data_IF_858167208145
#
_entry.id   IF_858167208145
#
_cell.length_a   1.000
_cell.length_b   1.000
_cell.length_c   1.000
_cell.angle_alpha   90.00
_cell.angle_beta   90.00
_cell.angle_gamma   90.00
#
_symmetry.space_group_name_H-M   'P 1'
#
loop_
_entity.id
_entity.type
_entity.pdbx_description
1 polymer ?
#
# COMPACT_ATOMS: atom_id res chain seq x y z
N UNK A 1 -13.05 4.60 27.15
CA UNK A 1 -13.10 4.40 25.91
C UNK A 1 -12.16 5.67 25.23
N UNK A 2 -12.16 7.02 26.10
CA UNK A 2 -11.33 7.96 25.35
C UNK A 2 -9.96 7.99 25.75
N UNK A 3 -9.08 6.92 26.58
CA UNK A 3 -8.17 6.97 26.79
C UNK A 3 -7.16 5.93 25.69
N UNK A 4 -7.98 5.24 25.50
CA UNK A 4 -7.64 3.84 24.03
C UNK A 4 -7.35 5.18 22.83
N UNK A 5 -8.38 5.68 22.27
CA UNK A 5 -8.12 6.61 21.27
C UNK A 5 -7.05 7.50 21.34
N UNK A 6 -7.19 7.90 22.30
CA UNK A 6 -5.36 8.81 22.28
C UNK A 6 -4.33 8.26 22.48
N UNK A 7 -4.27 6.56 23.22
CA UNK A 7 -2.95 6.09 22.57
C UNK A 7 -2.89 5.41 20.90
N UNK A 8 -4.32 5.28 20.86
CA UNK A 8 -4.16 4.94 18.97
C UNK A 8 -3.70 6.19 18.21
N UNK A 9 -4.10 7.18 18.38
CA UNK A 9 -3.87 8.49 17.79
C UNK A 9 -2.46 8.93 18.01
N UNK A 10 -1.67 8.84 18.97
CA UNK A 10 -0.49 8.65 19.33
C UNK A 10 0.53 8.28 18.43
N UNK A 11 0.07 6.26 18.81
CA UNK A 11 1.02 5.93 18.17
C UNK A 11 1.23 5.97 16.70
N UNK A 12 -0.34 6.43 15.54
CA UNK A 12 -0.62 6.69 14.74
C UNK A 12 0.76 7.52 14.17
N UNK A 13 0.39 8.47 15.19
CA UNK A 13 1.39 9.40 14.67
C UNK A 13 2.84 9.36 14.61
N UNK A 14 3.02 8.20 15.89
CA UNK A 14 4.34 8.29 15.80
C UNK A 14 4.96 7.41 14.40
N UNK A 15 3.83 6.01 13.99
CA UNK A 15 4.18 5.53 12.89
C UNK A 15 4.17 6.44 12.24
N UNK A 16 3.51 7.26 11.55
CA UNK A 16 3.19 8.84 10.40
C UNK A 16 4.77 9.18 10.35
N UNK A 17 5.45 9.48 11.53
CA UNK A 17 6.76 9.88 11.57
C UNK A 17 7.88 8.86 11.21
N UNK A 18 7.62 7.65 11.55
CA UNK A 18 9.12 7.09 11.35
C UNK A 18 8.76 6.52 10.16
N UNK A 19 7.46 6.28 9.42
CA UNK A 19 7.47 6.43 8.08
C UNK A 19 7.99 7.01 6.58
N UNK A 20 8.06 8.54 7.46
CA UNK A 20 8.24 9.46 6.50
C UNK A 20 9.53 10.14 6.67
N UNK A 21 10.58 9.87 8.05
CA UNK A 21 11.51 9.45 8.09
C UNK A 21 12.57 8.48 7.23
N UNK A 22 11.92 7.04 7.84
CA UNK A 22 12.74 5.86 6.96
C UNK A 22 12.77 6.32 5.06
N UNK A 23 12.00 6.77 4.78
CA UNK A 23 11.91 7.89 3.32
C UNK A 23 13.14 8.58 3.25
N UNK A 24 13.48 9.62 4.05
CA UNK A 24 14.48 10.67 3.74
C UNK A 24 15.78 9.97 4.41
N UNK A 25 15.66 9.38 5.35
CA UNK A 25 17.06 8.84 5.91
C UNK A 25 17.40 7.33 5.59
N UNK A 26 18.31 7.04 4.56
CA UNK A 26 18.52 5.63 4.36
C UNK A 26 18.81 4.87 5.78
N UNK A 27 19.05 4.90 6.32
CA UNK A 27 18.62 4.27 7.69
C UNK A 27 17.46 3.67 7.99
N UNK A 28 17.05 2.57 6.96
CA UNK A 28 15.99 1.81 7.39
C UNK A 28 16.37 1.14 8.68
N UNK A 29 17.50 0.68 8.78
CA UNK A 29 17.15 -0.44 10.23
C UNK A 29 17.31 0.06 11.40
N UNK A 30 17.09 1.32 11.59
CA UNK A 30 17.43 1.68 12.84
C UNK A 30 15.93 2.10 13.50
N UNK A 31 15.27 1.85 11.94
CA UNK A 31 13.27 2.29 12.59
C UNK A 31 12.90 0.73 11.80
N UNK A 32 12.94 0.06 11.84
CA UNK A 32 12.60 -1.67 11.65
C UNK A 32 12.12 -1.95 12.36
N UNK A 33 12.81 -1.76 14.09
CA UNK A 33 12.49 -2.47 15.33
C UNK A 33 11.15 -1.60 15.77
N UNK A 34 11.32 -0.30 15.65
CA UNK A 34 10.72 0.69 16.55
C UNK A 34 9.06 -0.04 15.58
N UNK A 35 9.12 0.44 14.14
CA UNK A 35 7.85 0.06 13.25
C UNK A 35 7.05 -1.16 13.70
N UNK A 36 7.73 -2.33 13.80
CA UNK A 36 7.73 -3.44 14.35
C UNK A 36 6.73 -3.17 15.56
N UNK A 37 7.56 -2.75 16.53
CA UNK A 37 6.62 -2.65 17.85
C UNK A 37 5.49 -2.11 18.03
N UNK A 38 5.38 -0.50 17.32
CA UNK A 38 4.25 -0.08 16.81
C UNK A 38 2.81 -0.68 16.35
N UNK A 39 3.46 -1.54 15.26
CA UNK A 39 2.31 -2.05 14.13
C UNK A 39 1.72 -3.37 15.12
N UNK A 40 2.38 -3.70 15.79
CA UNK A 40 2.57 -5.09 16.92
C UNK A 40 1.62 -4.30 18.13
N UNK A 41 1.86 -3.72 18.59
CA UNK A 41 0.96 -2.36 19.78
C UNK A 41 -0.41 -2.33 19.31
N UNK A 42 -0.19 -1.62 17.95
CA UNK A 42 -2.23 -1.47 17.44
C UNK A 42 -2.76 -2.15 17.13
N UNK A 43 -2.12 -3.43 16.60
CA UNK A 43 -2.72 -4.73 16.33
C UNK A 43 -2.86 -5.51 17.35
N UNK A 44 -2.53 -5.27 18.59
CA UNK A 44 -3.06 -6.08 19.54
C UNK A 44 -4.30 -4.56 21.13
N UNK A 45 -4.41 -3.63 20.20
CA UNK A 45 -5.04 -2.11 20.86
C UNK A 45 -6.41 -2.67 20.58
N UNK A 46 -7.56 -3.02 21.77
CA UNK A 46 -8.92 -3.47 21.58
C UNK A 46 -9.59 -2.42 21.38
N UNK A 47 -10.71 -2.33 20.56
CA UNK A 47 -11.41 -1.33 19.43
C UNK A 47 -10.77 -1.00 18.41
N UNK A 48 -9.68 -0.98 17.45
CA UNK A 48 -9.02 -0.81 16.46
C UNK A 48 -9.29 -1.40 15.87
N UNK A 49 -9.69 -2.56 15.84
CA UNK A 49 -10.69 -3.95 14.78
C UNK A 49 -11.30 -3.45 13.83
N UNK A 50 -12.21 -2.20 14.19
CA UNK A 50 -13.29 -2.09 13.09
C UNK A 50 -12.95 -0.94 12.65
N UNK A 51 -11.76 -0.31 12.97
CA UNK A 51 -11.12 1.15 12.50
C UNK A 51 -10.34 1.01 11.11
N UNK A 52 -11.13 2.12 10.08
CA UNK A 52 -10.38 1.97 8.75
C UNK A 52 -8.74 2.38 9.13
N UNK A 53 -7.51 2.13 8.81
CA UNK A 53 -6.07 2.72 9.05
C UNK A 53 -5.92 4.10 8.02
N UNK A 54 -5.50 5.27 8.56
CA UNK A 54 -5.51 5.97 8.11
C UNK A 54 -4.96 6.07 6.21
N UNK A 55 -4.79 6.73 5.78
CA UNK A 55 -4.10 6.74 4.29
C UNK A 55 -2.66 6.17 4.03
N UNK A 56 -1.65 7.34 5.31
CA UNK A 56 -0.47 6.94 4.78
C UNK A 56 -0.16 5.58 5.70
N UNK A 57 -0.61 5.03 6.46
CA UNK A 57 -0.31 3.50 6.83
C UNK A 57 -0.63 2.42 5.50
N UNK A 58 -1.80 2.72 4.79
CA UNK A 58 -1.97 2.25 3.59
C UNK A 58 -1.11 2.45 2.74
N UNK A 59 -0.94 3.92 2.47
CA UNK A 59 0.01 3.74 1.31
C UNK A 59 1.36 3.05 1.48
N UNK A 60 1.58 3.25 3.06
CA UNK A 60 3.35 2.90 3.57
C UNK A 60 3.41 1.27 3.48
N UNK A 61 2.16 0.57 3.44
CA UNK A 61 2.06 -1.19 3.53
C UNK A 61 2.32 -1.66 2.20
N UNK A 62 1.47 -0.42 0.97
CA UNK A 62 1.54 -1.13 -0.30
C UNK A 62 2.82 -0.54 -1.10
N UNK A 63 3.75 0.21 -0.31
CA UNK A 63 4.63 0.63 -0.99
C UNK A 63 5.84 -0.74 -0.51
N UNK A 64 5.58 -1.10 0.44
CA UNK A 64 6.40 -1.95 1.40
C UNK A 64 6.08 -3.47 0.54
N UNK A 65 4.29 -3.59 0.35
CA UNK A 65 3.79 -4.92 -0.39
C UNK A 65 4.78 -5.04 -1.52
N UNK A 66 5.00 -3.78 -2.30
CA UNK A 66 5.39 -4.02 -4.30
C UNK A 66 6.73 -3.65 -3.88
N UNK A 67 7.27 -3.53 -2.57
CA UNK A 67 8.93 -3.00 -2.53
C UNK A 67 9.04 -1.75 -3.61
N UNK A 68 8.02 -0.80 -3.41
CA UNK A 68 7.96 0.39 -4.50
C UNK A 68 9.46 1.31 -4.50
N UNK A 69 10.14 1.51 -2.98
CA UNK A 69 11.23 2.24 -2.36
C UNK A 69 12.53 1.19 -2.98
N UNK A 70 12.13 0.47 -3.09
CA UNK A 70 13.28 -0.68 -3.26
C UNK A 70 14.08 -0.51 -5.21
N UNK A 71 15.10 -0.13 -5.50
CA UNK A 71 15.89 0.54 -6.42
C UNK A 71 15.53 -0.43 -7.39
N UNK A 72 14.75 0.03 -8.51
CA UNK A 72 14.59 -0.85 -9.57
C UNK A 72 15.33 -0.44 -10.66
N UNK A 73 16.27 -1.49 -10.18
CA UNK A 73 17.87 -1.50 -11.36
C UNK A 73 17.00 -2.18 -12.92
N UNK A 74 16.29 -0.81 -13.52
CA UNK A 74 16.26 -1.07 -14.33
C UNK A 74 15.91 0.38 -15.58
N UNK A 75 17.25 1.08 -15.07
CA UNK A 75 17.64 2.28 -15.57
C UNK A 75 19.28 1.97 -15.54
N UNK A 76 19.55 1.34 -16.65
CA UNK A 76 20.67 1.71 -17.12
C UNK A 76 22.06 0.14 -16.81
N UNK A 77 21.88 -0.82 -16.64
CA UNK A 77 23.08 -1.84 -16.37
C UNK A 77 22.45 -3.05 -16.64
N UNK A 78 23.25 -3.93 -17.23
CA UNK A 78 23.11 -5.01 -18.20
C UNK A 78 22.31 -5.78 -18.33
N UNK A 79 21.84 -6.28 -19.76
CA UNK A 79 19.92 -6.54 -20.32
C UNK A 79 20.11 -8.59 -19.63
N UNK A 80 21.21 -8.80 -18.74
CA UNK A 80 20.79 -10.20 -18.51
C UNK A 80 19.93 -10.83 -16.71
N UNK A 81 20.45 -9.02 -16.22
CA UNK A 81 20.19 -9.36 -14.50
C UNK A 81 18.91 -8.69 -14.80
N UNK A 82 18.07 -8.30 -15.43
CA UNK A 82 16.52 -7.16 -15.12
C UNK A 82 15.63 -8.44 -14.89
N UNK A 83 15.85 -9.65 -14.73
CA UNK A 83 14.82 -10.64 -14.41
C UNK A 83 15.00 -11.35 -12.91
N UNK A 84 15.72 -10.36 -11.86
CA UNK A 84 15.15 -10.75 -10.45
C UNK A 84 13.86 -10.56 -10.65
N UNK A 85 12.44 -10.40 -10.35
CA UNK A 85 11.10 -9.76 -9.82
C UNK A 85 11.66 -9.44 -7.84
N UNK A 86 11.52 -8.45 -8.26
CA UNK A 86 11.69 -7.45 -6.59
C UNK A 86 10.38 -8.52 -5.73
N UNK A 87 11.03 -9.14 -4.83
CA UNK A 87 10.29 -10.06 -3.93
C UNK A 87 9.20 -9.79 -3.80
N UNK A 88 8.13 -9.70 -4.21
CA UNK A 88 6.68 -9.50 -4.34
C UNK A 88 6.30 -10.93 -3.94
N UNK A 89 5.57 -10.63 -2.63
CA UNK A 89 4.89 -12.56 -2.40
C UNK A 89 3.40 -12.89 -2.91
N UNK A 90 3.76 -13.77 -4.04
CA UNK A 90 2.30 -13.78 -4.83
C UNK A 90 1.39 -14.85 -4.47
N UNK A 91 0.93 -14.66 -3.05
CA UNK A 91 -0.26 -15.60 -2.24
C UNK A 91 -1.51 -14.58 -2.58
N UNK A 92 -2.71 -15.19 -2.22
CA UNK A 92 -3.79 -15.12 -2.57
C UNK A 92 -4.14 -14.02 -1.12
N UNK A 93 -3.69 -14.54 -0.04
CA UNK A 93 -4.13 -14.00 1.38
C UNK A 93 -3.26 -12.81 0.87
N UNK A 94 -1.75 -12.21 1.16
CA UNK A 94 -1.62 -10.92 1.31
C UNK A 94 -1.61 -10.27 -0.18
N UNK A 95 -1.73 -10.72 -1.33
CA UNK A 95 -2.55 -9.82 -2.49
C UNK A 95 -4.00 -9.68 -2.54
N UNK A 96 -4.50 -10.01 -1.86
CA UNK A 96 -6.01 -9.52 -1.54
C UNK A 96 -6.16 -8.60 -0.52
N UNK A 97 -5.46 -9.17 0.99
CA UNK A 97 -5.14 -7.89 1.35
C UNK A 97 -4.56 -6.58 1.03
N UNK A 98 -3.32 -6.41 0.15
CA UNK A 98 -2.70 -5.44 -0.90
C UNK A 98 -3.69 -4.80 -1.60
N UNK A 99 -4.55 -5.52 -2.46
CA UNK A 99 -6.00 -5.22 -3.52
C UNK A 99 -6.84 -4.29 -2.44
N UNK A 100 -7.07 -5.07 -1.32
CA UNK A 100 -8.16 -4.00 -0.06
C UNK A 100 -7.84 -2.87 0.49
N UNK A 101 -6.39 -3.24 0.68
CA UNK A 101 -5.73 -1.43 1.48
C UNK A 101 -5.88 -0.64 -0.18
N UNK A 102 -4.92 -1.22 -1.11
CA UNK A 102 -5.76 -0.06 -2.37
C UNK A 102 -7.15 0.74 -2.80
N UNK A 103 -7.69 -0.49 -2.57
CA UNK A 103 -9.54 0.50 -3.06
C UNK A 103 -9.88 0.81 -1.41
N UNK A 104 -9.32 0.50 -0.52
CA UNK A 104 -9.18 1.39 0.30
C UNK A 104 -8.94 2.59 0.47
N UNK A 105 -7.83 2.68 0.11
CA UNK A 105 -6.53 4.01 0.05
C UNK A 105 -7.45 4.73 -1.37
N UNK A 106 -7.78 4.24 -2.53
CA UNK A 106 -8.57 5.15 -3.55
C UNK A 106 -9.96 5.17 -3.13
N UNK A 107 -10.92 4.94 -2.27
CA UNK A 107 -11.93 5.08 -1.36
C UNK A 107 -12.04 6.56 -0.63
N UNK A 108 -11.28 6.25 0.65
CA UNK A 108 -10.58 7.45 1.09
C UNK A 108 -10.37 8.78 0.55
N UNK A 109 -9.33 8.92 -0.27
CA UNK A 109 -9.13 9.67 -1.36
C UNK A 109 -9.48 9.92 -2.22
N UNK A 110 -10.81 9.86 -2.72
CA UNK A 110 -12.03 10.32 -3.35
C UNK A 110 -12.97 11.65 -2.55
N UNK A 111 -13.42 10.04 -1.64
CA UNK A 111 -14.32 11.07 -0.36
C UNK A 111 -13.51 12.19 0.10
N UNK A 112 -12.32 12.18 0.34
CA UNK A 112 -11.28 13.50 0.60
C UNK A 112 -11.44 14.74 -0.59
N UNK A 113 -11.22 14.15 -1.65
CA UNK A 113 -10.71 15.46 -2.55
C UNK A 113 -12.60 16.06 -3.03
N UNK A 114 -13.77 14.91 -2.87
CA UNK A 114 -14.92 15.10 -2.96
C UNK A 114 -15.38 16.97 -2.22
N UNK A 115 -14.93 16.41 -0.56
CA UNK A 115 -15.28 17.48 -0.11
C UNK A 115 -14.31 18.49 0.26
N UNK A 116 -13.25 18.82 -0.20
CA UNK A 116 -12.27 19.35 -0.22
C UNK A 116 -12.51 20.33 -1.33
N UNK A 117 -13.40 19.78 -2.47
CA UNK A 117 -13.90 20.24 -3.57
C UNK A 117 -15.17 21.12 -3.06
N UNK A 118 -15.61 20.83 -2.40
CA UNK A 118 -16.99 21.90 -1.87
C UNK A 118 -16.37 23.09 -0.91
N UNK A 119 -15.16 23.36 -0.87
CA UNK A 119 -15.10 24.59 -0.23
C UNK A 119 -14.55 25.88 -0.97
N UNK A 120 -14.38 26.99 -0.56
CA UNK A 120 -13.24 27.59 -1.70
C UNK A 120 -12.12 27.55 -1.35
N UNK A 121 -11.22 27.23 -2.56
CA UNK A 121 -10.06 26.87 -2.63
C UNK A 121 -9.61 28.09 -3.59
N UNK A 122 -8.30 28.53 -3.82
CA UNK A 122 -8.08 29.24 -5.08
C UNK A 122 -8.01 28.38 -6.23
N UNK A 123 -8.29 29.07 -7.26
CA UNK A 123 -8.31 28.77 -8.62
C UNK A 123 -6.96 27.84 -9.07
N UNK A 124 -6.00 28.36 -8.80
CA UNK A 124 -4.84 26.99 -9.52
C UNK A 124 -4.63 25.76 -8.26
N UNK A 125 -5.49 25.92 -7.09
CA UNK A 125 -5.26 24.83 -6.25
C UNK A 125 -6.36 23.73 -6.50
N UNK A 126 -7.25 24.48 -7.39
CA UNK A 126 -8.40 23.54 -7.50
C UNK A 126 -8.27 22.73 -9.36
N UNK A 127 -7.48 23.68 -10.22
CA UNK A 127 -7.65 22.61 -11.34
C UNK A 127 -6.50 22.37 -10.86
N UNK A 128 -5.52 21.97 -10.40
CA UNK A 128 -4.23 21.24 -9.87
C UNK A 128 -4.48 19.77 -9.35
N UNK A 129 -5.90 20.09 -8.15
CA UNK A 129 -6.41 18.96 -7.26
C UNK A 129 -7.41 18.25 -8.61
N UNK A 130 -7.64 19.11 -9.11
CA UNK A 130 -8.72 18.03 -10.31
C UNK A 130 -8.09 17.35 -11.33
N UNK A 131 -6.95 17.54 -11.72
CA UNK A 131 -5.93 17.29 -12.58
C UNK A 131 -5.14 16.12 -11.74
N UNK A 132 -4.55 16.23 -10.81
CA UNK A 132 -4.31 14.99 -10.11
C UNK A 132 -5.56 13.78 -9.79
N UNK A 133 -7.07 14.15 -9.54
CA UNK A 133 -7.81 13.39 -8.97
C UNK A 133 -8.10 12.28 -10.39
N UNK A 134 -7.82 12.96 -11.69
CA UNK A 134 -8.08 12.43 -12.68
C UNK A 134 -7.18 11.13 -13.18
N UNK A 135 -5.86 11.82 -12.86
CA UNK A 135 -4.58 10.88 -13.18
C UNK A 135 -4.18 9.85 -11.93
N UNK A 136 -4.65 10.05 -10.60
CA UNK A 136 -4.83 9.28 -9.88
C UNK A 136 -5.80 8.20 -9.85
N UNK A 137 -7.14 8.44 -10.52
CA UNK A 137 -7.99 7.25 -10.91
C UNK A 137 -7.57 6.28 -11.87
N UNK A 138 -7.13 6.74 -12.72
CA UNK A 138 -6.29 6.42 -13.85
C UNK A 138 -6.11 5.24 -13.58
N UNK A 139 -4.29 5.70 -12.98
CA UNK A 139 -3.58 4.94 -12.28
C UNK A 139 -4.02 3.88 -11.71
N UNK A 140 -4.51 4.46 -10.63
CA UNK A 140 -6.15 3.33 -9.93
C UNK A 140 -6.20 1.96 -10.25
N UNK A 141 -6.96 2.24 -11.88
CA UNK A 141 -8.06 1.18 -12.47
C UNK A 141 -6.69 0.55 -12.95
N UNK A 142 -6.24 1.08 -13.24
CA UNK A 142 -4.18 0.29 -14.25
C UNK A 142 -3.49 -0.41 -12.73
N UNK A 143 -3.63 0.24 -12.45
CA UNK A 143 -2.84 -0.68 -10.63
C UNK A 143 -3.32 -2.09 -10.33
N UNK A 144 -4.80 -1.42 -10.01
CA UNK A 144 -5.49 -2.80 -9.50
C UNK A 144 -5.62 -3.82 -10.75
N UNK A 145 -5.84 -4.11 -12.07
CA UNK A 145 -5.83 -5.03 -13.15
C UNK A 145 -5.03 -5.38 -13.33
N UNK A 146 -3.22 -4.72 -13.29
CA UNK A 146 -1.81 -4.97 -12.88
C UNK A 146 -1.27 -6.21 -12.66
N UNK A 147 -2.28 -5.99 -10.72
CA UNK A 147 -1.64 -6.34 -9.77
C UNK A 147 -2.45 -7.66 -10.08
N UNK A 148 -4.02 -7.75 -10.37
CA UNK A 148 -4.59 -8.79 -10.55
C UNK A 148 -3.91 -9.85 -11.19
N UNK A 149 -3.50 -9.54 -12.79
CA UNK A 149 -2.99 -10.08 -13.97
C UNK A 149 -2.16 -11.01 -13.18
N UNK A 150 -1.16 -10.09 -12.78
CA UNK A 150 0.22 -10.70 -11.67
C UNK A 150 0.07 -11.63 -11.03
N UNK A 151 -0.66 -11.34 -10.09
CA UNK A 151 -1.01 -12.78 -8.85
C UNK A 151 -1.08 -14.07 -9.98
N UNK A 152 -2.85 -13.64 -10.64
CA UNK A 152 -3.06 -14.70 -11.46
C UNK A 152 -2.08 -15.66 -12.49
N UNK A 153 -0.60 -14.99 -12.73
CA UNK A 153 0.04 -14.89 -13.76
C UNK A 153 0.72 -16.03 -12.45
N UNK A 154 1.15 -15.64 -11.62
CA UNK A 154 1.50 -16.65 -10.42
C UNK A 154 1.51 -17.85 -10.37
N UNK A 155 0.29 -17.69 -9.63
CA UNK A 155 -0.74 -18.77 -9.45
C UNK A 155 -0.82 -20.17 -10.27
N UNK A 156 -0.98 -19.45 -11.74
CA UNK A 156 -1.64 -20.30 -13.05
C UNK A 156 -0.06 -21.01 -13.72
N UNK A 157 1.05 -20.34 -13.15
CA UNK A 157 2.44 -20.55 -13.84
C UNK A 157 2.97 -22.04 -12.84
N UNK A 158 2.25 -22.38 -11.72
CA UNK A 158 2.62 -24.09 -11.23
C UNK A 158 2.45 -24.72 -12.09
N UNK A 159 2.90 -26.08 -12.12
CA UNK A 159 2.84 -27.65 -12.13
C UNK A 159 1.41 -28.00 -11.74
N UNK A 160 1.41 -28.23 -10.39
CA UNK A 160 0.16 -28.34 -9.67
C UNK A 160 -0.96 -26.68 -9.38
N UNK A 161 -1.77 -26.15 -9.63
CA UNK A 161 -2.56 -25.39 -9.33
C UNK A 161 -3.88 -25.51 -8.58
N UNK A 162 -3.74 -24.35 -7.52
CA UNK A 162 -5.09 -24.33 -7.09
C UNK A 162 -5.94 -24.22 -7.58
N UNK A 163 -7.03 -24.47 -8.60
CA UNK A 163 -8.04 -23.83 -9.21
C UNK A 163 -8.97 -23.44 -8.59
N UNK A 164 -9.25 -23.97 -7.37
CA UNK A 164 -10.76 -22.92 -6.58
C UNK A 164 -10.41 -21.62 -6.00
N UNK A 165 -8.62 -21.86 -5.44
CA UNK A 165 -8.01 -20.40 -4.82
C UNK A 165 -7.73 -19.33 -6.12
N UNK A 166 -7.73 -19.88 -7.67
CA UNK A 166 -7.36 -19.16 -8.65
C UNK A 166 -9.01 -18.53 -9.16
N UNK A 167 -10.25 -19.38 -9.28
CA UNK A 167 -11.18 -18.79 -9.38
C UNK A 167 -12.00 -17.90 -8.25
N UNK A 168 -12.01 -18.16 -6.82
CA UNK A 168 -12.19 -17.32 -5.66
C UNK A 168 -11.58 -15.58 -6.12
N UNK A 169 -10.46 -16.19 -6.27
CA UNK A 169 -9.61 -14.52 -6.30
C UNK A 169 -9.94 -13.95 -7.67
N UNK A 170 -10.11 -14.68 -8.84
CA UNK A 170 -11.12 -13.60 -9.58
C UNK A 170 -12.15 -13.50 -9.62
N UNK A 171 -12.90 -14.23 -8.80
CA UNK A 171 -14.49 -13.69 -8.79
C UNK A 171 -14.43 -12.56 -7.68
N UNK A 172 -13.08 -12.85 -7.12
CA UNK A 172 -12.75 -11.40 -5.68
C UNK A 172 -12.82 -10.03 -6.44
N UNK A 173 -11.59 -10.32 -7.06
CA UNK A 173 -11.42 -8.98 -7.80
C UNK A 173 -11.46 -8.78 -8.79
N UNK A 174 -11.90 -10.03 -10.15
CA UNK A 174 -11.99 -9.18 -11.34
C UNK A 174 -13.22 -9.70 -11.83
N UNK A 175 -13.96 -9.75 -10.86
CA UNK A 175 -16.02 -10.12 -11.42
C UNK A 175 -16.59 -8.84 -12.49
N UNK A 176 -15.97 -7.58 -12.87
CA UNK A 176 -16.27 -6.65 -13.68
C UNK A 176 -15.38 -6.70 -14.83
N UNK A 177 -14.94 -7.84 -14.82
CA UNK A 177 -13.76 -8.33 -16.05
C UNK A 177 -14.35 -9.39 -16.74
N UNK A 178 -15.29 -9.96 -17.72
CA UNK A 178 -15.70 -10.86 -17.54
C UNK A 178 -14.58 -11.85 -18.76
N UNK A 179 -14.61 -10.83 -19.63
CA UNK A 179 -13.43 -11.35 -20.12
C UNK A 179 -12.38 -11.82 -20.02
N UNK A 180 -11.59 -11.47 -19.11
CA UNK A 180 -10.28 -12.14 -17.92
C UNK A 180 -10.99 -13.07 -17.13
N UNK A 181 -12.14 -13.19 -17.08
CA UNK A 181 -12.67 -14.37 -16.48
C UNK A 181 -12.42 -15.77 -17.16
N UNK A 182 -12.84 -15.34 -18.10
CA UNK A 182 -13.22 -16.13 -19.08
C UNK A 182 -11.70 -17.17 -19.90
N UNK A 183 -10.56 -15.98 -20.06
CA UNK A 183 -9.44 -16.11 -20.35
C UNK A 183 -8.50 -16.97 -19.62
N UNK A 184 -8.60 -16.63 -17.84
CA UNK A 184 -7.71 -17.44 -16.99
C UNK A 184 -8.65 -18.85 -17.06
N UNK A 185 -9.71 -19.17 -16.82
CA UNK A 185 -10.96 -20.36 -16.87
C UNK A 185 -10.54 -21.16 -17.99
N UNK A 186 -9.93 -20.51 -19.49
CA UNK A 186 -9.28 -21.43 -20.60
C UNK A 186 -8.19 -21.86 -20.23
N UNK A 187 -7.02 -20.75 -19.85
CA UNK A 187 -5.78 -21.13 -19.44
C UNK A 187 -5.89 -22.42 -18.14
N UNK A 188 -6.73 -22.34 -17.37
CA UNK A 188 -6.59 -23.69 -16.18
C UNK A 188 -7.23 -24.99 -17.26
N UNK A 189 -7.65 -24.98 -18.63
CA UNK A 189 -8.12 -26.28 -19.10
C UNK A 189 -6.72 -26.78 -19.89
N UNK A 190 -5.48 -25.79 -19.91
CA UNK A 190 -4.73 -26.35 -20.45
C UNK A 190 -3.26 -27.18 -19.66
N UNK A 191 -2.46 -28.50 -20.31
CA UNK A 191 -1.56 -28.76 -19.69
C UNK A 191 -0.47 -27.64 -19.36
N UNK A 192 -0.12 -27.69 -18.17
CA UNK A 192 1.30 -27.25 -17.57
C UNK A 192 2.21 -26.53 -18.49
N UNK A 193 2.46 -27.20 -19.85
CA UNK A 193 3.49 -26.81 -20.65
C UNK A 193 2.85 -25.80 -21.59
N UNK A 194 1.51 -25.81 -22.37
CA UNK A 194 1.19 -24.81 -23.06
C UNK A 194 0.75 -23.41 -21.78
N UNK A 195 0.13 -24.01 -21.18
CA UNK A 195 -0.01 -22.72 -20.08
C UNK A 195 0.99 -21.64 -19.14
N UNK A 196 2.07 -22.40 -19.29
CA UNK A 196 3.38 -21.57 -18.77
C UNK A 196 3.83 -20.90 -20.01
N UNK A 197 4.01 -21.21 -21.55
CA UNK A 197 3.93 -20.67 -22.79
C UNK A 197 3.12 -19.62 -22.77
N UNK A 198 1.85 -19.67 -22.64
CA UNK A 198 0.64 -18.50 -22.90
C UNK A 198 1.35 -17.31 -21.80
N UNK A 199 1.36 -17.80 -20.42
CA UNK A 199 1.85 -16.95 -19.58
C UNK A 199 3.23 -16.38 -19.86
N UNK A 200 3.95 -17.14 -20.22
CA UNK A 200 5.24 -16.11 -20.22
C UNK A 200 5.21 -14.88 -21.42
N UNK A 201 3.87 -15.58 -22.71
CA UNK A 201 3.98 -14.75 -23.77
C UNK A 201 3.03 -12.96 -23.01
N UNK A 202 2.01 -13.27 -21.97
CA UNK A 202 1.80 -12.21 -21.28
C UNK A 202 2.27 -11.55 -20.67
N UNK A 203 3.25 -12.19 -19.92
CA UNK A 203 3.97 -11.28 -19.03
C UNK A 203 5.10 -10.70 -20.02
N UNK A 204 5.44 -10.99 -20.91
CA UNK A 204 6.37 -9.94 -22.00
C UNK A 204 5.40 -8.95 -22.62
N UNK A 205 3.84 -9.19 -23.00
CA UNK A 205 2.66 -8.03 -23.08
C UNK A 205 2.88 -6.90 -22.05
N UNK A 206 2.99 -7.35 -20.41
CA UNK A 206 2.40 -6.09 -19.16
C UNK A 206 3.59 -6.65 -18.34
N UNK A 207 5.07 -6.78 -18.67
CA UNK A 207 6.02 -6.83 -17.61
C UNK A 207 5.49 -5.72 -16.29
N UNK A 208 6.16 -6.62 -15.55
CA UNK A 208 5.86 -5.93 -13.95
C UNK A 208 6.04 -4.70 -13.92
N UNK A 209 7.44 -4.48 -14.67
CA UNK A 209 8.27 -3.13 -14.81
C UNK A 209 7.26 -2.50 -14.69
N UNK A 210 6.50 -2.35 -16.03
CA UNK A 210 4.91 -1.33 -16.43
C UNK A 210 3.69 -1.23 -15.17
N UNK A 211 3.61 -2.23 -14.36
CA UNK A 211 2.79 -2.44 -12.92
C UNK A 211 3.27 -1.24 -11.85
N UNK A 212 4.44 -1.85 -11.47
CA UNK A 212 5.73 -1.00 -10.93
C UNK A 212 5.39 0.22 -10.94
N UNK A 213 5.73 0.85 -12.13
CA UNK A 213 5.71 2.11 -12.43
C UNK A 213 4.68 2.61 -12.42
N UNK A 214 3.23 2.25 -12.87
CA UNK A 214 1.96 2.59 -12.08
C UNK A 214 1.60 2.79 -10.92
N UNK A 215 1.71 1.53 -10.31
CA UNK A 215 1.89 1.74 -8.51
C UNK A 215 2.62 2.57 -8.05
N UNK A 216 3.49 3.21 -8.29
CA UNK A 216 4.57 3.82 -7.76
C UNK A 216 3.94 5.49 -8.27
N UNK A 217 3.96 5.63 -9.52
CA UNK A 217 3.06 7.08 -9.92
C UNK A 217 1.93 7.09 -8.90
N UNK A 218 1.21 6.01 -8.57
CA UNK A 218 -0.13 5.71 -8.08
C UNK A 218 -0.20 6.19 -6.74
N UNK A 219 0.67 6.33 -5.94
CA UNK A 219 0.91 6.52 -4.62
C UNK A 219 1.54 8.14 -4.38
N UNK A 220 2.80 8.34 -5.32
CA UNK A 220 3.41 9.47 -5.52
C UNK A 220 2.19 10.75 -6.28
N UNK A 221 0.90 10.17 -6.85
CA UNK A 221 -0.16 11.40 -7.23
C UNK A 221 -1.06 11.66 -5.97
N UNK A 222 -1.03 10.50 -4.88
CA UNK A 222 -2.11 10.64 -3.90
C UNK A 222 -1.32 11.10 -2.66
N UNK A 223 0.04 10.94 -2.59
CA UNK A 223 0.81 11.73 -1.78
C UNK A 223 0.68 13.28 -1.84
N UNK A 224 1.05 13.23 -3.08
CA UNK A 224 1.12 14.99 -3.75
C UNK A 224 -0.56 15.88 -3.79
N UNK A 225 -1.28 14.84 -3.67
CA UNK A 225 -2.94 15.26 -3.55
C UNK A 225 -2.93 15.94 -2.22
N UNK A 226 -2.42 15.05 -1.16
CA UNK A 226 -2.36 15.10 0.26
C UNK A 226 -1.85 15.79 1.16
N UNK A 227 -0.74 16.80 -0.25
CA UNK A 227 -0.19 17.79 0.23
C UNK A 227 -0.42 19.13 -0.27
N UNK A 228 -0.83 18.85 -1.43
CA UNK A 228 -1.69 20.13 -1.68
C UNK A 228 -2.78 20.50 -1.06
N UNK A 229 -3.55 19.83 -0.12
CA UNK A 229 -4.78 20.47 0.69
C UNK A 229 -3.92 20.45 1.82
N UNK A 230 -2.78 20.45 2.57
CA UNK A 230 -2.12 20.77 3.78
C UNK A 230 -2.26 20.15 4.69
N UNK A 231 -2.94 18.69 4.41
CA UNK A 231 -2.97 17.23 5.16
C UNK A 231 -1.53 16.64 5.28
N UNK A 232 -0.55 17.23 4.87
CA UNK A 232 0.83 16.72 5.71
C UNK A 232 1.48 18.41 5.70
N UNK A 233 1.12 19.46 6.59
CA UNK A 233 2.10 20.03 7.08
C UNK A 233 3.12 19.70 8.13
N UNK A 234 3.92 18.63 7.41
CA UNK A 234 5.06 18.44 8.45
C UNK A 234 5.65 19.58 9.14
N UNK A 235 5.57 20.15 10.40
CA UNK A 235 6.47 20.48 11.28
C UNK A 235 6.90 19.41 12.46
N UNK A 236 8.24 18.87 12.09
CA UNK A 236 8.80 18.11 13.21
C UNK A 236 9.02 18.85 14.48
N UNK A 237 8.56 20.32 14.72
CA UNK A 237 7.90 20.46 16.03
C UNK A 237 6.85 20.89 16.49
N UNK A 238 5.84 20.47 16.18
CA UNK A 238 4.55 20.03 16.18
C UNK A 238 4.27 18.16 16.31
N UNK A 239 5.39 17.97 15.72
CA UNK A 239 5.50 16.60 15.80
C UNK A 239 5.83 15.95 17.59
N UNK A 240 7.64 16.66 17.63
CA UNK A 240 7.98 16.64 19.18
C UNK A 240 7.18 17.12 19.79
N UNK A 241 6.54 17.97 19.96
CA UNK A 241 5.63 18.98 21.02
C UNK A 241 4.51 18.16 21.21
N UNK A 242 3.90 17.46 20.05
CA UNK A 242 2.34 15.92 20.38
C UNK A 242 3.34 14.90 20.88
N UNK A 243 4.45 14.55 20.56
CA UNK A 243 5.30 13.20 21.35
C UNK A 243 5.74 13.57 22.68
N UNK A 244 6.63 14.41 23.07
CA UNK A 244 6.81 15.41 24.12
C UNK A 244 5.72 15.74 25.31
N UNK A 245 4.36 15.77 24.69
CA UNK A 245 3.10 15.74 25.57
C UNK A 245 2.62 14.19 25.85
N UNK A 246 2.70 13.90 24.63
CA UNK A 246 2.20 12.33 24.54
C UNK A 246 3.14 11.70 25.98
N UNK A 247 4.48 11.97 25.67
CA UNK A 247 5.29 11.13 26.78
C UNK A 247 5.23 11.80 28.12
N UNK A 248 5.13 12.93 28.46
CA UNK A 248 4.63 13.72 29.61
C UNK A 248 2.87 13.13 30.05
N UNK A 249 2.44 13.37 29.42
CA UNK A 249 1.16 12.38 29.97
C UNK A 249 1.09 10.64 29.95
N UNK A 250 2.17 10.26 29.44
CA UNK A 250 2.47 8.63 29.40
C UNK A 250 3.58 8.21 30.09
N UNK A 251 4.35 9.35 30.63
CA UNK A 251 5.29 9.26 31.78
C UNK A 251 4.97 7.90 32.68
N UNK A 252 3.60 7.47 33.25
CA UNK A 252 2.62 6.56 33.90
C UNK A 252 2.85 5.13 33.03
N UNK A 253 2.95 5.20 31.93
CA UNK A 253 2.88 3.68 30.99
C UNK A 253 4.26 3.66 30.82
N UNK A 254 5.69 4.54 30.81
CA UNK A 254 6.72 3.53 31.03
C UNK A 254 7.25 3.64 32.56
N UNK A 255 6.48 4.04 33.26
CA UNK A 255 6.84 3.52 34.47
C UNK A 255 6.38 1.93 34.85
N UNK A 256 5.48 1.65 34.14
CA UNK A 256 4.64 0.19 34.34
C UNK A 256 6.13 -0.66 33.57
N UNK A 257 6.80 -0.43 32.21
CA UNK A 257 7.82 -1.00 31.75
C UNK A 257 9.02 -0.78 32.73
N UNK A 258 9.57 -0.20 33.17
CA UNK A 258 10.69 0.14 33.99
C UNK A 258 10.65 -0.12 36.00
N UNK A 259 9.01 -1.22 35.86
CA UNK A 259 9.48 -1.69 37.39
C UNK A 259 10.83 -2.66 37.86
N UNK A 260 12.14 -1.84 38.36
CA UNK A 260 12.09 -2.73 39.56
C UNK A 260 11.65 -2.36 40.84
N UNK A 261 11.42 -2.94 41.68
CA UNK A 261 10.60 -3.10 42.94
C UNK A 261 8.88 -3.74 43.05
N UNK A 262 9.13 -5.23 42.91
CA UNK A 262 9.82 -5.75 44.36
C UNK A 262 10.50 -7.17 43.78
#
# INVERSE_FOLDING_TARGET
>A
MHKIEQKAAITMAILEYLLLRSKQEKSAQAHAQGLEAFVEYLGHLPGLETKKPPIFVSLAFLSYCFNIEGEFHGRGESKEDASKPIACFWDTDVMSNALFQLKNTEHSRKKRILKILRHDLDEDTTVRLRSLDKEAMRLFAWAKSGICRWVLFSLTDKERVDEEAVLAFLTMWMIDVPNEIQTFKRLLSYDWDHRRSKIKTYKKKIPWSKVYSVIQRYIACTEAQCKLVNQFQFNADTFLQAVVEAIEQNQRVLSIFSGNGI
#
